data_IF_535865652127
#
_entry.id   IF_535865652127
#
_cell.length_a   1.000
_cell.length_b   1.000
_cell.length_c   1.000
_cell.angle_alpha   90.00
_cell.angle_beta   90.00
_cell.angle_gamma   90.00
#
_symmetry.space_group_name_H-M   'P 1'
#
loop_
_entity.id
_entity.type
_entity.pdbx_description
1 polymer ?
#
# COMPACT_ATOMS: atom_id res chain seq x y z
N UNK A 1 -6.16 -4.38 5.00
CA UNK A 1 -5.23 -4.21 6.33
C UNK A 1 -3.98 -5.42 6.83
N UNK A 2 -3.72 -6.21 5.65
CA UNK A 2 -2.78 -6.92 5.79
C UNK A 2 -1.10 -6.42 5.64
N UNK A 3 -1.93 -4.92 5.12
CA UNK A 3 -0.20 -4.40 5.52
C UNK A 3 -0.22 -4.11 6.62
N UNK A 4 -0.74 -4.41 8.07
CA UNK A 4 -0.32 -4.33 9.03
C UNK A 4 1.12 -4.97 9.72
N UNK A 5 1.48 -6.28 8.78
CA UNK A 5 2.53 -6.89 8.47
C UNK A 5 4.05 -6.11 8.69
N UNK A 6 3.66 -5.59 6.97
CA UNK A 6 4.56 -4.57 6.60
C UNK A 6 4.74 -3.80 6.87
N UNK A 7 4.03 -3.03 7.83
CA UNK A 7 4.30 -1.84 9.25
C UNK A 7 4.85 -1.89 10.34
N UNK A 8 4.92 -3.44 10.90
CA UNK A 8 5.92 -4.16 11.74
C UNK A 8 7.38 -4.21 10.99
N UNK A 9 7.66 -4.29 9.95
CA UNK A 9 8.35 -4.44 9.52
C UNK A 9 9.76 -2.92 8.98
N UNK A 10 8.33 -2.16 8.37
CA UNK A 10 8.98 -1.00 8.15
C UNK A 10 9.53 -0.08 9.72
N UNK A 11 8.63 -0.43 11.05
CA UNK A 11 8.91 0.06 12.01
C UNK A 11 9.84 -0.27 12.52
N UNK A 12 10.46 -1.75 12.21
CA UNK A 12 11.93 -2.30 12.64
C UNK A 12 13.22 -1.56 11.85
N UNK A 13 12.61 -1.41 10.35
CA UNK A 13 13.31 -0.77 9.64
C UNK A 13 14.37 0.68 10.00
N UNK A 14 13.24 0.95 10.53
CA UNK A 14 13.24 2.96 10.95
C UNK A 14 13.81 2.54 12.16
N UNK A 15 13.57 1.90 12.81
CA UNK A 15 14.37 1.98 14.54
C UNK A 15 15.58 1.45 14.29
N UNK A 16 15.93 0.61 13.33
CA UNK A 16 17.56 0.06 13.09
C UNK A 16 17.89 1.05 11.93
N UNK A 17 17.83 2.32 12.04
CA UNK A 17 18.48 3.57 11.14
C UNK A 17 18.73 2.56 9.87
N UNK A 18 17.63 1.89 8.83
CA UNK A 18 18.64 1.37 8.03
C UNK A 18 17.85 1.98 6.52
N UNK A 19 18.25 3.14 5.88
CA UNK A 19 17.80 3.80 4.71
C UNK A 19 18.30 3.25 3.32
N UNK A 20 17.19 3.55 3.20
CA UNK A 20 17.19 3.65 1.10
C UNK A 20 17.16 4.90 0.45
N UNK A 21 17.80 5.06 -0.94
CA UNK A 21 17.74 6.05 -1.35
C UNK A 21 16.93 6.63 -2.18
N UNK A 22 15.18 5.44 -2.36
CA UNK A 22 14.14 5.47 -3.06
C UNK A 22 13.36 4.19 -2.60
N UNK A 23 12.13 4.57 -2.04
CA UNK A 23 11.09 3.67 -1.88
C UNK A 23 9.83 3.61 -2.67
N UNK A 24 9.18 3.09 -2.91
CA UNK A 24 8.04 2.83 -3.85
C UNK A 24 6.98 2.12 -3.20
N UNK A 25 5.39 2.68 -3.18
CA UNK A 25 4.44 1.87 -2.71
C UNK A 25 2.89 2.14 -3.59
N UNK A 26 1.94 1.19 -3.32
CA UNK A 26 0.84 1.27 -4.09
C UNK A 26 -0.20 1.03 -2.43
N UNK A 27 -1.39 1.67 -3.18
CA UNK A 27 -2.44 1.33 -1.60
C UNK A 27 -2.06 1.34 -0.53
N UNK A 28 -2.23 0.03 0.55
CA UNK A 28 -1.65 0.70 1.74
C UNK A 28 0.03 0.65 1.99
N UNK A 29 1.01 0.19 0.43
CA UNK A 29 2.24 0.10 0.69
C UNK A 29 2.74 2.21 -0.02
N UNK A 30 1.33 2.97 -0.16
CA UNK A 30 2.04 3.91 0.11
C UNK A 30 1.81 4.64 1.07
N UNK A 31 0.89 4.53 2.31
CA UNK A 31 1.22 4.71 3.68
C UNK A 31 2.41 4.23 4.47
N UNK A 32 2.96 3.03 3.76
CA UNK A 32 3.96 2.63 4.72
C UNK A 32 5.34 3.50 3.92
N UNK A 33 5.60 3.74 2.98
CA UNK A 33 6.31 4.63 2.40
C UNK A 33 6.64 6.00 2.39
N UNK A 34 5.66 6.55 3.00
CA UNK A 34 5.35 7.92 3.41
C UNK A 34 5.64 7.84 4.84
N UNK A 35 5.43 6.52 5.92
CA UNK A 35 5.63 7.17 7.24
C UNK A 35 7.41 6.43 7.38
N UNK A 36 7.89 5.73 6.90
CA UNK A 36 9.40 6.00 6.36
C UNK A 36 9.52 6.81 6.12
N UNK A 37 9.35 7.62 5.46
CA UNK A 37 10.32 8.79 4.78
C UNK A 37 9.84 9.62 6.07
N UNK A 38 9.44 9.49 6.82
CA UNK A 38 9.02 10.47 8.16
C UNK A 38 9.77 10.12 8.92
N UNK A 39 10.44 8.79 9.16
CA UNK A 39 11.13 8.76 10.26
C UNK A 39 10.60 8.27 11.40
N UNK A 40 8.85 7.87 11.16
CA UNK A 40 7.99 7.36 12.55
C UNK A 40 7.76 6.72 12.31
N UNK A 41 8.00 5.31 13.24
CA UNK A 41 8.04 3.84 13.53
C UNK A 41 6.23 3.75 14.49
N UNK A 42 6.45 4.53 15.77
CA UNK A 42 5.11 4.84 16.10
C UNK A 42 3.38 5.47 15.31
N UNK A 43 3.60 6.18 14.54
CA UNK A 43 3.02 6.38 13.37
C UNK A 43 2.66 5.44 12.33
N UNK A 44 3.64 5.02 12.08
CA UNK A 44 3.50 3.29 11.32
C UNK A 44 3.06 2.37 11.80
N UNK A 45 2.49 2.15 13.18
CA UNK A 45 1.94 1.62 14.23
C UNK A 45 0.32 1.89 14.65
N UNK A 46 0.43 3.70 14.21
CA UNK A 46 -0.89 3.92 14.47
C UNK A 46 -1.42 3.74 13.46
N UNK A 47 -0.95 4.11 12.04
CA UNK A 47 -1.81 4.08 10.86
C UNK A 47 -2.46 2.67 10.62
N UNK A 48 -1.92 1.73 10.86
CA UNK A 48 -2.51 0.13 10.82
C UNK A 48 -2.48 -0.74 11.92
N UNK A 49 -2.94 -0.15 12.87
CA UNK A 49 -3.31 -1.04 14.17
C UNK A 49 -4.26 0.26 15.00
N UNK A 50 -3.66 1.02 15.67
CA UNK A 50 -4.41 1.81 16.52
C UNK A 50 -5.71 2.38 16.37
N UNK A 51 -5.65 3.26 14.86
CA UNK A 51 -6.47 3.45 14.17
C UNK A 51 -8.00 3.14 13.87
N UNK A 52 -7.37 1.42 14.21
CA UNK A 52 -8.98 0.54 14.01
C UNK A 52 -10.15 0.63 15.03
N UNK A 53 -9.39 1.39 16.34
CA UNK A 53 -9.52 1.66 17.43
C UNK A 53 -10.61 3.00 18.06
N UNK A 54 -10.62 3.85 16.40
CA UNK A 54 -11.45 4.83 16.18
C UNK A 54 -12.82 4.40 15.81
N UNK A 55 -13.71 5.01 16.71
CA UNK A 55 -15.29 4.19 15.91
C UNK A 55 -15.33 5.01 14.02
N UNK A 56 -14.49 6.07 13.61
CA UNK A 56 -15.12 7.01 12.85
C UNK A 56 -13.90 6.23 11.60
N UNK A 57 -12.90 4.88 12.15
CA UNK A 57 -12.40 4.94 11.03
C UNK A 57 -13.07 3.89 9.92
N UNK A 58 -14.20 2.83 10.11
CA UNK A 58 -14.90 2.35 9.09
C UNK A 58 -16.18 1.18 9.86
N UNK A 59 -16.30 0.34 9.02
CA UNK A 59 -17.51 -1.08 9.56
C UNK A 59 -18.36 -0.40 8.95
N UNK A 60 -19.44 -1.31 9.89
CA UNK A 60 -21.21 -1.13 9.61
C UNK A 60 -21.75 0.26 9.91
N UNK A 61 -21.03 0.83 10.95
CA UNK A 61 -21.49 2.05 11.10
C UNK A 61 -21.06 3.37 9.87
N UNK A 62 -20.32 3.59 9.33
CA UNK A 62 -19.71 4.01 8.15
C UNK A 62 -20.20 3.90 6.48
N UNK A 63 -20.68 2.19 6.77
CA UNK A 63 -21.25 2.41 5.42
C UNK A 63 -23.29 2.99 5.54
N UNK A 64 -23.72 2.83 6.71
CA UNK A 64 -24.61 3.69 7.05
C UNK A 64 -24.66 4.99 6.75
N UNK A 65 -23.56 5.62 7.11
CA UNK A 65 -23.16 7.00 6.80
C UNK A 65 -22.47 7.46 5.40
N UNK A 66 -22.63 6.08 4.04
CA UNK A 66 -22.41 6.79 3.00
C UNK A 66 -21.01 6.71 2.64
N UNK A 67 -19.83 6.69 3.89
CA UNK A 67 -18.75 7.00 3.64
C UNK A 67 -18.16 5.81 3.10
N UNK A 68 -18.43 4.86 3.11
CA UNK A 68 -18.11 3.51 2.54
C UNK A 68 -17.30 2.70 3.77
N UNK A 69 -17.10 1.82 3.35
CA UNK A 69 -16.48 0.33 4.15
C UNK A 69 -15.64 1.21 5.45
N UNK A 70 -14.73 1.50 4.62
CA UNK A 70 -13.98 2.56 5.83
C UNK A 70 -14.06 3.98 4.86
N UNK A 71 -14.42 4.58 5.82
CA UNK A 71 -14.31 6.10 6.50
C UNK A 71 -12.74 6.94 5.90
N UNK A 72 -12.70 7.08 4.16
CA UNK A 72 -11.55 7.36 3.95
C UNK A 72 -11.34 8.77 3.83
N UNK A 73 -12.68 9.66 3.59
CA UNK A 73 -12.38 10.72 3.92
C UNK A 73 -11.93 11.38 5.29
N UNK A 74 -12.55 11.07 6.28
CA UNK A 74 -11.56 10.84 7.56
C UNK A 74 -10.78 10.68 7.71
N UNK A 75 -9.82 9.62 7.65
CA UNK A 75 -9.03 8.52 7.98
C UNK A 75 -7.79 9.48 6.84
N UNK A 76 -7.86 10.19 5.56
CA UNK A 76 -6.87 10.97 5.30
C UNK A 76 -7.15 11.83 5.02
N UNK A 77 -8.53 13.13 4.66
CA UNK A 77 -8.43 14.27 4.68
C UNK A 77 -8.50 15.30 6.49
N UNK A 78 -9.28 14.64 7.19
CA UNK A 78 -9.21 14.88 8.74
C UNK A 78 -8.47 14.63 9.72
N UNK A 79 -8.08 13.40 9.67
CA UNK A 79 -7.17 12.56 10.94
C UNK A 79 -6.00 13.25 10.75
N UNK A 80 -5.09 13.74 9.82
CA UNK A 80 -3.67 14.61 10.17
C UNK A 80 -4.07 15.65 11.05
N UNK A 81 -5.49 16.32 10.24
CA UNK A 81 -5.89 17.66 10.97
C UNK A 81 -6.39 17.98 12.52
N UNK A 82 -7.16 16.78 12.78
CA UNK A 82 -7.33 17.04 13.71
C UNK A 82 -6.58 16.34 15.08
N UNK A 83 -5.53 16.01 14.75
CA UNK A 83 -4.26 15.38 15.64
C UNK A 83 -4.65 13.84 15.80
N UNK A 84 -5.67 13.20 15.10
CA UNK A 84 -5.84 11.79 15.44
C UNK A 84 -4.56 10.93 14.59
N UNK A 85 -3.90 11.45 13.78
CA UNK A 85 -2.82 10.76 13.03
C UNK A 85 -1.59 11.82 12.47
N UNK A 86 -1.07 12.36 13.74
CA UNK A 86 0.05 13.37 13.54
C UNK A 86 1.12 13.09 12.86
N UNK A 87 1.50 13.71 11.93
CA UNK A 87 2.92 13.90 11.19
C UNK A 87 4.04 14.46 11.26
N UNK A 88 5.35 14.48 11.47
CA UNK A 88 6.03 15.54 11.21
C UNK A 88 6.91 15.77 9.53
N UNK A 89 6.13 16.41 9.46
CA UNK A 89 5.89 17.30 8.16
C UNK A 89 7.17 18.16 7.35
N UNK A 90 8.58 18.50 8.57
CA UNK A 90 9.97 18.70 8.24
C UNK A 90 10.71 17.69 8.19
N UNK A 91 10.66 16.50 8.82
CA UNK A 91 11.23 15.58 8.38
C UNK A 91 11.22 14.50 7.38
N UNK A 92 9.44 14.79 6.83
CA UNK A 92 8.96 13.68 5.41
C UNK A 92 9.88 14.96 4.72
N UNK A 93 8.88 16.84 4.46
CA UNK A 93 10.06 17.20 3.51
C UNK A 93 11.07 17.32 2.95
N UNK A 94 11.83 17.38 4.08
CA UNK A 94 13.57 17.29 4.39
C UNK A 94 14.27 16.04 3.64
N UNK A 95 13.61 14.68 3.65
CA UNK A 95 14.04 14.06 3.81
C UNK A 95 14.38 13.52 2.36
N UNK A 96 15.82 12.95 2.05
CA UNK A 96 16.56 13.08 0.58
C UNK A 96 16.19 11.85 -0.03
N UNK A 97 15.60 11.08 0.53
CA UNK A 97 14.95 10.00 -0.12
C UNK A 97 14.04 10.10 -1.13
N UNK A 98 13.73 9.46 -2.70
CA UNK A 98 13.06 9.71 -3.33
C UNK A 98 12.07 8.78 -2.91
N UNK A 99 10.46 9.37 -3.31
CA UNK A 99 9.25 8.83 -3.26
C UNK A 99 8.17 8.81 -4.62
N UNK A 100 8.21 7.13 -5.09
CA UNK A 100 6.90 6.78 -6.12
C UNK A 100 5.99 6.52 -5.90
N UNK A 101 4.58 7.19 -5.43
CA UNK A 101 3.44 6.29 -5.39
C UNK A 101 2.23 6.43 -6.41
N UNK A 102 1.31 5.21 -6.79
CA UNK A 102 0.90 4.91 -7.99
C UNK A 102 -0.40 4.92 -7.77
N UNK A 103 -1.54 5.61 -8.36
CA UNK A 103 -3.21 5.38 -8.36
C UNK A 103 -3.26 4.71 -9.97
N UNK A 104 -4.68 4.50 -10.17
CA UNK A 104 -5.30 4.26 -11.18
C UNK A 104 -6.03 4.87 -11.58
N UNK A 105 -5.94 5.68 -12.70
CA UNK A 105 -7.37 6.62 -13.29
C UNK A 105 -8.81 5.63 -14.04
N UNK A 106 -9.86 6.01 -13.07
CA UNK A 106 -10.99 5.25 -13.82
C UNK A 106 -11.28 5.51 -14.83
N UNK A 107 -11.13 6.59 -15.49
CA UNK A 107 -11.92 6.86 -16.99
C UNK A 107 -11.08 6.71 -18.19
N UNK A 108 -10.21 6.81 -17.58
CA UNK A 108 -8.96 6.31 -19.12
C UNK A 108 -8.43 5.30 -18.70
N UNK A 109 -8.15 4.25 -17.60
CA UNK A 109 -7.31 3.51 -17.60
C UNK A 109 -5.98 3.53 -17.33
N UNK A 110 -5.64 4.78 -16.84
CA UNK A 110 -4.31 4.81 -17.02
C UNK A 110 -3.58 4.93 -15.74
N UNK A 111 -2.62 4.30 -14.83
CA UNK A 111 -1.67 4.17 -14.13
C UNK A 111 -1.02 5.82 -14.06
N UNK A 112 -1.56 6.25 -13.32
CA UNK A 112 -1.13 7.67 -12.98
C UNK A 112 0.08 7.54 -11.28
N UNK A 113 1.72 8.18 -11.36
CA UNK A 113 2.21 8.21 -10.12
C UNK A 113 2.69 9.59 -9.80
N UNK A 114 2.88 9.59 -8.46
CA UNK A 114 3.53 10.72 -7.71
C UNK A 114 4.69 10.59 -7.37
N UNK A 115 5.21 11.72 -6.98
CA UNK A 115 6.52 11.56 -6.43
C UNK A 115 6.55 12.27 -5.23
N UNK A 116 7.76 12.76 -4.66
CA UNK A 116 7.32 13.33 -3.46
C UNK A 116 7.08 14.62 -3.58
N UNK A 117 6.98 15.52 -4.91
CA UNK A 117 7.36 16.91 -5.41
C UNK A 117 6.25 17.47 -5.63
N UNK A 118 5.30 16.64 -5.76
CA UNK A 118 3.57 16.72 -5.67
C UNK A 118 3.09 16.77 -4.33
N UNK A 119 3.45 16.30 -3.37
CA UNK A 119 3.33 16.34 -1.78
C UNK A 119 3.47 17.58 -1.56
N UNK A 120 3.11 19.56 -1.54
CA UNK A 120 3.37 20.24 -1.47
C UNK A 120 2.86 20.48 0.58
N UNK A 121 2.00 19.84 1.13
CA UNK A 121 2.03 19.86 2.14
C UNK A 121 1.58 18.72 2.65
N UNK A 122 0.80 18.59 4.34
CA UNK A 122 0.69 17.18 4.78
C UNK A 122 -0.91 16.90 4.08
N UNK A 123 -1.60 17.44 3.96
CA UNK A 123 -3.10 17.51 3.37
C UNK A 123 -3.26 16.90 2.26
N UNK A 124 -2.20 17.86 0.67
CA UNK A 124 -1.73 17.44 -0.34
C UNK A 124 -1.20 15.68 -0.65
N UNK A 125 -0.24 15.39 0.39
CA UNK A 125 0.47 14.04 0.65
C UNK A 125 -0.51 13.28 1.05
N UNK A 126 -1.53 13.41 2.24
CA UNK A 126 -2.64 12.53 2.58
C UNK A 126 -3.97 12.09 1.43
N UNK A 127 -4.30 13.27 0.84
CA UNK A 127 -4.97 12.82 -0.47
C UNK A 127 -4.28 11.87 -1.44
N UNK A 128 -3.14 12.21 -1.93
CA UNK A 128 -2.46 11.40 -3.07
C UNK A 128 -2.61 9.93 -2.26
N UNK A 129 -2.05 9.58 -1.23
CA UNK A 129 -2.16 8.31 -0.20
C UNK A 129 -3.16 7.91 -0.52
N UNK A 130 -4.64 8.57 -0.26
CA UNK A 130 -5.68 7.91 -0.19
C UNK A 130 -6.52 7.70 -1.86
N UNK A 131 -5.87 8.71 -2.63
CA UNK A 131 -6.00 8.17 -4.31
C UNK A 131 -5.36 6.74 -4.50
N UNK A 132 -4.16 6.84 -4.28
CA UNK A 132 -3.53 5.88 -4.39
C UNK A 132 -4.22 4.00 -3.30
N UNK A 133 -5.05 4.67 -2.05
CA UNK A 133 -5.39 3.48 -1.75
C UNK A 133 -7.35 3.05 -1.91
N UNK A 134 -7.44 3.72 -2.35
CA UNK A 134 -9.66 4.26 -3.07
C UNK A 134 -9.77 2.61 -3.62
N UNK A 135 -9.64 1.41 -2.78
CA UNK A 135 -10.47 0.53 -3.59
C UNK A 135 -11.90 0.64 -3.95
N UNK A 136 -12.28 0.48 -5.29
CA UNK A 136 -13.44 0.09 -5.71
C UNK A 136 -14.45 -0.79 -4.67
N UNK A 137 -15.50 -0.10 -4.53
CA UNK A 137 -16.68 -0.44 -4.12
C UNK A 137 -16.69 -0.47 -2.47
N UNK A 138 -15.77 -0.31 -2.09
CA UNK A 138 -15.26 -0.51 -0.20
C UNK A 138 -15.24 1.10 0.39
N UNK A 139 -14.61 1.79 -1.10
CA UNK A 139 -14.47 3.35 -0.52
C UNK A 139 -14.77 4.26 -1.71
N UNK A 140 -15.15 5.30 -1.32
CA UNK A 140 -15.52 6.60 -1.81
C UNK A 140 -14.47 6.98 -3.03
N UNK A 141 -14.49 6.83 -3.91
CA UNK A 141 -13.72 7.65 -4.81
C UNK A 141 -13.08 9.11 -4.91
N UNK A 142 -11.97 9.04 -5.00
CA UNK A 142 -11.38 10.80 -4.92
C UNK A 142 -11.05 11.08 -6.11
N UNK A 143 -11.26 12.60 -6.39
CA UNK A 143 -10.76 13.58 -7.32
C UNK A 143 -9.75 13.99 -6.81
N UNK A 144 -8.56 13.94 -8.20
CA UNK A 144 -6.95 14.66 -8.33
C UNK A 144 -7.13 15.00 -9.46
N UNK A 145 -7.12 16.62 -9.15
CA UNK A 145 -6.97 17.25 -10.86
C UNK A 145 -7.15 16.93 -11.43
N UNK A 146 -9.10 17.05 -11.27
CA UNK A 146 -10.13 16.48 -12.26
C UNK A 146 -10.24 14.88 -12.84
N UNK A 147 -9.54 14.19 -12.06
CA UNK A 147 -10.02 13.17 -12.67
C UNK A 147 -10.10 11.69 -11.41
N UNK A 148 -10.85 10.91 -12.26
CA UNK A 148 -11.73 9.63 -10.80
C UNK A 148 -10.40 9.23 -10.26
N UNK A 149 -9.77 8.89 -9.36
CA UNK A 149 -8.79 7.80 -8.90
C UNK A 149 -9.34 7.21 -8.30
N UNK A 150 -8.40 5.52 -8.66
CA UNK A 150 -8.78 4.30 -7.52
C UNK A 150 -7.64 4.14 -7.20
N UNK A 151 -7.82 2.91 -6.18
CA UNK A 151 -6.75 1.98 -5.86
C UNK A 151 -5.42 1.61 -7.16
N UNK A 152 -4.25 2.04 -6.25
CA UNK A 152 -2.85 1.58 -7.44
C UNK A 152 -2.59 0.15 -7.65
N UNK A 153 -3.24 -0.44 -7.02
CA UNK A 153 -3.29 -1.74 -7.52
C UNK A 153 -4.27 -2.57 -8.43
N UNK A 154 -4.67 -1.48 -9.40
CA UNK A 154 -5.35 -1.53 -10.46
C UNK A 154 -4.59 -1.31 -11.66
N UNK A 155 -3.84 -0.80 -11.48
CA UNK A 155 -2.94 -0.26 -12.61
C UNK A 155 -1.71 -0.74 -12.85
N UNK A 156 -0.36 -0.60 -12.99
CA UNK A 156 0.91 -1.04 -13.48
C UNK A 156 1.18 -2.20 -12.25
N UNK A 157 1.34 -3.62 -12.59
CA UNK A 157 2.13 -4.44 -11.62
C UNK A 157 0.97 -4.57 -11.04
N UNK A 158 -0.29 -4.33 -10.96
CA UNK A 158 -1.44 -4.81 -10.54
C UNK A 158 -1.92 -5.06 -8.70
N UNK A 159 -0.42 -4.98 -7.90
CA UNK A 159 -0.13 -4.77 -6.46
C UNK A 159 1.14 -5.25 -6.42
N UNK A 160 1.97 -5.07 -7.52
CA UNK A 160 3.67 -4.92 -7.36
C UNK A 160 3.97 -3.81 -7.56
N UNK A 161 4.62 -3.35 -6.88
CA UNK A 161 5.12 -1.60 -7.51
C UNK A 161 6.76 -1.64 -8.48
N UNK A 162 7.47 -3.00 -8.61
CA UNK A 162 8.38 -3.06 -9.08
C UNK A 162 9.04 -2.42 -10.15
N UNK A 163 8.01 -2.16 -11.26
CA UNK A 163 7.83 -1.40 -12.63
C UNK A 163 8.70 0.31 -12.27
N UNK A 164 8.27 0.85 -11.08
CA UNK A 164 8.33 1.95 -10.75
C UNK A 164 10.12 1.97 -10.38
N UNK A 165 10.64 1.67 -9.91
CA UNK A 165 11.79 1.29 -9.60
C UNK A 165 12.52 0.86 -10.33
N UNK A 166 12.69 0.11 -11.22
CA UNK A 166 13.04 -0.39 -12.84
C UNK A 166 12.99 0.86 -13.84
N UNK A 167 11.90 1.80 -13.76
CA UNK A 167 11.48 2.38 -14.71
C UNK A 167 12.94 3.88 -14.21
N UNK A 168 13.06 3.90 -12.52
CA UNK A 168 13.54 4.72 -12.12
C UNK A 168 15.62 4.50 -12.54
N UNK A 169 15.73 3.28 -13.14
CA UNK A 169 17.17 2.96 -13.31
C UNK A 169 17.57 1.49 -12.14
N UNK A 170 16.97 1.52 -11.49
CA UNK A 170 17.13 0.56 -10.32
C UNK A 170 17.58 -0.61 -10.59
N UNK A 171 18.43 -1.39 -10.21
CA UNK A 171 18.38 -3.19 -10.22
C UNK A 171 18.50 -3.87 -9.47
N UNK A 172 18.76 -3.62 -8.21
CA UNK A 172 18.68 -4.11 -6.76
C UNK A 172 17.11 -3.93 -5.66
N UNK A 173 16.86 -4.87 -5.18
CA UNK A 173 14.94 -4.31 -4.67
C UNK A 173 14.76 -5.09 -3.52
N UNK A 174 14.82 -4.26 -2.43
CA UNK A 174 14.16 -4.97 -1.06
C UNK A 174 13.09 -4.96 -1.49
N UNK A 175 12.00 -6.10 -1.39
CA UNK A 175 10.47 -6.17 -1.81
C UNK A 175 10.22 -6.29 -0.37
N UNK A 176 8.92 -5.90 -0.11
CA UNK A 176 8.28 -6.16 1.76
C UNK A 176 6.84 -6.36 1.12
N UNK A 177 6.62 -8.01 1.08
CA UNK A 177 4.97 -8.54 0.50
C UNK A 177 4.16 -9.28 1.51
N UNK A 178 3.04 -8.79 1.39
CA UNK A 178 1.69 -8.83 2.31
C UNK A 178 1.74 -10.49 2.19
N UNK A 179 2.04 -11.38 1.06
CA UNK A 179 1.68 -12.34 1.00
C UNK A 179 2.65 -13.53 1.13
N UNK A 180 2.62 -15.04 2.06
CA UNK A 180 3.35 -16.04 2.24
C UNK A 180 4.06 -16.13 0.55
N UNK A 181 5.06 -17.08 0.56
CA UNK A 181 5.52 -17.58 -0.44
C UNK A 181 4.73 -18.39 -1.35
N UNK A 182 5.18 -18.47 -2.55
CA UNK A 182 4.06 -19.49 -3.57
C UNK A 182 2.70 -19.11 -3.77
N UNK A 183 2.26 -17.65 -3.20
CA UNK A 183 1.09 -17.50 -2.99
C UNK A 183 0.74 -16.89 -4.08
N UNK A 184 -0.43 -16.91 -5.57
CA UNK A 184 -0.94 -17.07 -6.77
C UNK A 184 -2.06 -16.24 -6.35
N UNK A 185 -2.73 -14.99 -7.47
CA UNK A 185 -4.15 -14.77 -7.28
C UNK A 185 -4.85 -15.76 -8.24
N UNK A 186 -6.22 -16.33 -7.64
CA UNK A 186 -6.87 -16.67 -8.62
C UNK A 186 -8.03 -16.32 -9.84
N UNK A 187 -7.69 -16.68 -10.64
CA UNK A 187 -8.61 -15.82 -12.36
C UNK A 187 -9.66 -15.43 -11.57
N UNK A 188 -10.56 -14.54 -12.11
CA UNK A 188 -11.96 -14.35 -12.08
C UNK A 188 -12.35 -15.43 -12.66
N UNK A 189 -13.62 -16.11 -12.26
CA UNK A 189 -14.60 -17.33 -13.02
C UNK A 189 -15.74 -16.43 -13.60
N UNK A 190 -16.47 -17.75 -14.65
CA UNK A 190 -17.37 -16.85 -15.32
C UNK A 190 -18.36 -15.63 -15.27
N UNK A 191 -19.10 -16.47 -13.65
CA UNK A 191 -19.92 -15.81 -12.91
C UNK A 191 -19.81 -14.75 -12.56
N UNK A 192 -18.51 -14.64 -11.76
CA UNK A 192 -17.62 -13.24 -10.81
C UNK A 192 -17.66 -12.18 -12.14
N UNK A 193 -17.31 -12.56 -13.37
CA UNK A 193 -16.96 -11.72 -14.34
C UNK A 193 -18.45 -10.81 -14.97
N UNK A 194 -19.40 -12.01 -15.15
CA UNK A 194 -20.52 -11.33 -15.50
C UNK A 194 -21.26 -10.46 -14.49
N UNK A 195 -21.01 -10.88 -13.42
CA UNK A 195 -21.82 -9.59 -12.44
C UNK A 195 -20.89 -8.44 -12.10
N UNK A 196 -19.21 -8.43 -12.37
CA UNK A 196 -18.53 -7.36 -12.05
C UNK A 196 -19.11 -6.48 -13.68
N UNK A 197 -18.55 -6.97 -14.32
CA UNK A 197 -19.33 -6.35 -15.64
C UNK A 197 -20.70 -5.45 -15.58
N UNK A 198 -21.93 -5.69 -14.94
CA UNK A 198 -23.09 -5.11 -14.82
C UNK A 198 -22.25 -3.82 -13.52
N UNK A 199 -21.65 -4.32 -12.53
CA UNK A 199 -20.94 -3.17 -11.65
C UNK A 199 -20.43 -2.13 -12.19
N UNK A 200 -19.56 -2.36 -13.30
CA UNK A 200 -18.57 -1.71 -13.97
C UNK A 200 -19.44 -0.96 -15.03
N UNK A 201 -20.56 -0.73 -15.28
CA UNK A 201 -21.46 -0.49 -16.22
C UNK A 201 -21.29 0.68 -16.50
N UNK A 202 -20.44 1.28 -17.95
CA UNK A 202 -20.20 2.93 -18.20
C UNK A 202 -18.85 3.08 -17.75
N UNK A 203 -17.74 1.90 -16.87
CA UNK A 203 -16.63 2.08 -16.28
C UNK A 203 -15.57 0.95 -17.24
N UNK A 204 -15.84 1.10 -18.27
CA UNK A 204 -14.78 -0.12 -19.21
C UNK A 204 -13.81 -0.87 -18.52
N UNK A 205 -12.35 0.53 -18.19
CA UNK A 205 -11.48 0.75 -18.02
C UNK A 205 -11.16 -0.14 -16.30
N UNK A 206 -12.08 0.44 -15.49
CA UNK A 206 -12.39 -0.48 -14.55
C UNK A 206 -12.38 -1.72 -14.37
N UNK A 207 -13.36 -2.06 -15.49
CA UNK A 207 -14.10 -3.40 -15.40
C UNK A 207 -12.42 -4.48 -15.87
N UNK A 208 -12.03 -3.59 -16.84
CA UNK A 208 -10.66 -4.76 -17.46
C UNK A 208 -9.53 -4.35 -16.43
N UNK A 209 -9.35 -3.93 -15.79
CA UNK A 209 -8.21 -3.59 -14.59
C UNK A 209 -8.54 -4.76 -13.23
N UNK A 210 -9.97 -4.65 -13.40
CA UNK A 210 -10.64 -6.26 -12.21
C UNK A 210 -10.41 -7.34 -12.96
N UNK A 211 -10.98 -7.59 -14.55
CA UNK A 211 -10.89 -8.74 -14.87
C UNK A 211 -9.51 -9.73 -15.26
N UNK A 212 -8.75 -8.24 -15.46
CA UNK A 212 -6.87 -8.80 -15.45
C UNK A 212 -6.06 -9.30 -14.45
N UNK A 213 -6.75 -8.74 -13.45
CA UNK A 213 -5.78 -8.38 -12.36
C UNK A 213 -5.26 -8.99 -11.67
N UNK A 214 -5.58 -10.74 -12.01
CA UNK A 214 -5.03 -11.84 -11.12
C UNK A 214 -4.08 -12.39 -12.06
N UNK A 215 -4.38 -11.88 -13.27
CA UNK A 215 -2.77 -12.09 -14.54
C UNK A 215 -1.51 -11.48 -14.43
N UNK A 216 -2.05 -10.12 -14.15
CA UNK A 216 -0.75 -9.61 -14.21
C UNK A 216 -0.06 -8.88 -13.01
N UNK A 217 -1.07 -9.29 -12.12
CA UNK A 217 0.01 -9.85 -10.64
C UNK A 217 0.52 -10.94 -10.42
N UNK A 218 -0.03 -12.26 -11.10
CA UNK A 218 0.65 -13.25 -11.02
C UNK A 218 2.19 -13.20 -11.76
N UNK A 219 2.21 -12.77 -13.07
CA UNK A 219 3.41 -12.47 -14.01
C UNK A 219 4.09 -11.62 -13.67
N UNK A 220 3.93 -10.78 -12.21
CA UNK A 220 4.93 -9.67 -11.62
C UNK A 220 5.33 -10.59 -10.37
N UNK A 221 4.29 -11.38 -9.95
CA UNK A 221 5.43 -12.25 -8.97
C UNK A 221 6.70 -12.54 -9.11
N UNK A 222 6.02 -13.30 -11.00
CA UNK A 222 6.80 -14.26 -11.62
C UNK A 222 8.40 -13.87 -12.10
N UNK A 223 8.11 -12.19 -12.11
CA UNK A 223 9.48 -11.74 -12.76
C UNK A 223 10.07 -11.41 -11.19
N UNK A 224 9.33 -10.73 -10.39
CA UNK A 224 10.09 -10.67 -8.61
C UNK A 224 10.69 -11.93 -8.50
N UNK A 225 9.81 -13.04 -8.39
CA UNK A 225 10.52 -14.69 -7.97
C UNK A 225 11.82 -14.73 -9.04
N UNK A 226 12.04 -13.84 -10.41
CA UNK A 226 13.17 -14.56 -11.27
C UNK A 226 14.31 -13.55 -10.27
N UNK A 227 14.02 -12.05 -10.15
CA UNK A 227 14.89 -11.53 -9.15
C UNK A 227 15.72 -11.70 -8.54
N UNK A 228 14.53 -12.60 -7.26
CA UNK A 228 15.20 -13.03 -5.65
C UNK A 228 15.93 -14.49 -6.64
N UNK A 229 16.41 -15.28 -7.60
CA UNK A 229 16.43 -15.96 -7.63
C UNK A 229 17.90 -15.70 -8.26
N UNK A 230 18.01 -14.33 -9.55
CA UNK A 230 19.10 -14.25 -9.62
C UNK A 230 19.82 -13.30 -8.53
N UNK A 231 19.38 -13.13 -7.05
CA UNK A 231 20.39 -12.45 -5.75
C UNK A 231 20.03 -11.26 -6.39
N UNK A 232 19.71 -10.20 -7.06
CA UNK A 232 18.66 -9.35 -7.37
C UNK A 232 17.69 -8.67 -6.83
N UNK A 233 16.79 -9.36 -5.77
CA UNK A 233 15.85 -8.84 -4.67
C UNK A 233 16.11 -9.85 -3.44
N UNK A 234 15.52 -8.96 -2.38
CA UNK A 234 15.68 -9.98 -1.22
C UNK A 234 14.14 -9.33 -1.14
N UNK A 235 13.28 -10.77 -0.64
CA UNK A 235 11.89 -10.59 -0.68
C UNK A 235 11.62 -10.90 0.99
N UNK A 236 11.20 -10.61 1.30
CA UNK A 236 9.75 -10.84 2.75
C UNK A 236 8.69 -10.70 2.64
N UNK A 237 8.69 -11.82 3.30
CA UNK A 237 7.01 -12.32 3.09
C UNK A 237 7.08 -12.99 4.30
N UNK A 238 5.03 -12.72 4.84
CA UNK A 238 4.97 -13.13 5.91
C UNK A 238 5.07 -14.84 5.91
N UNK A 239 4.92 -15.86 7.47
CA UNK A 239 5.03 -16.92 6.89
C UNK A 239 3.22 -17.48 6.87
N UNK A 240 2.97 -16.79 7.36
CA UNK A 240 1.20 -16.69 7.26
C UNK A 240 0.59 -15.95 7.59
N UNK A 241 -0.38 -15.26 6.93
CA UNK A 241 -1.31 -14.68 6.83
C UNK A 241 -3.05 -14.59 7.02
N UNK A 242 -2.96 -14.38 8.46
CA UNK A 242 -4.88 -15.18 9.05
C UNK A 242 -5.93 -13.68 9.20
N UNK A 243 -5.14 -12.67 8.22
CA UNK A 243 -6.50 -11.52 8.26
C UNK A 243 -6.57 -11.09 6.93
N UNK A 244 -7.77 -10.74 6.79
CA UNK A 244 -8.04 -10.04 5.27
C UNK A 244 -7.86 -8.58 5.00
N UNK A 245 -8.11 -7.84 4.00
CA UNK A 245 -8.14 -6.62 4.12
C UNK A 245 -9.03 -5.53 4.35
N UNK A 246 -10.07 -6.17 4.86
CA UNK A 246 -11.47 -5.47 5.71
C UNK A 246 -11.10 -6.04 7.03
N UNK A 247 -10.28 -6.74 7.78
CA UNK A 247 -10.02 -6.48 8.78
C UNK A 247 -10.23 -5.31 10.21
N UNK A 248 -10.83 -5.10 11.02
CA UNK A 248 -10.80 -4.33 11.78
C UNK A 248 -10.55 -4.54 12.86
N UNK A 249 -10.49 -6.28 13.65
CA UNK A 249 -10.18 -6.05 15.05
C UNK A 249 -8.59 -5.52 15.23
N UNK A 250 -9.09 -4.80 16.11
CA UNK A 250 -7.08 -4.19 16.75
C UNK A 250 -6.27 -5.24 17.06
N UNK A 251 -6.58 -6.26 18.01
CA UNK A 251 -6.06 -7.30 18.65
C UNK A 251 -5.39 -7.98 17.39
N UNK A 252 -5.94 -8.34 16.25
CA UNK A 252 -5.61 -9.18 15.43
C UNK A 252 -4.81 -8.15 14.53
N UNK A 253 -4.61 -7.62 14.08
CA UNK A 253 -3.89 -6.14 13.61
C UNK A 253 -2.73 -5.45 14.35
N UNK A 254 -2.66 -5.93 15.72
CA UNK A 254 -1.70 -5.59 16.56
C UNK A 254 -1.08 -6.96 16.32
N UNK A 255 -1.50 -7.91 16.17
CA UNK A 255 -0.43 -9.30 16.47
C UNK A 255 0.34 -9.34 15.11
N UNK A 256 -0.84 -9.20 14.01
CA UNK A 256 0.36 -9.36 12.88
C UNK A 256 0.98 -8.14 12.78
N UNK A 257 1.08 -7.03 12.73
CA UNK A 257 2.28 -6.35 13.44
C UNK A 257 3.56 -6.75 14.04
N UNK A 258 3.19 -6.92 15.32
CA UNK A 258 4.21 -7.42 15.55
C UNK A 258 4.82 -8.50 15.37
N UNK A 259 4.61 -9.64 14.49
CA UNK A 259 4.77 -10.60 13.91
C UNK A 259 5.96 -10.26 12.89
N UNK A 260 5.29 -9.06 12.31
CA UNK A 260 5.77 -8.45 11.20
C UNK A 260 7.21 -7.83 11.73
N UNK A 261 7.30 -6.70 12.74
CA UNK A 261 8.22 -6.61 13.67
C UNK A 261 9.18 -7.59 14.02
N UNK A 262 8.93 -8.45 14.66
CA UNK A 262 10.08 -9.58 15.45
C UNK A 262 10.28 -10.64 13.82
N UNK A 263 9.90 -10.47 12.73
CA UNK A 263 10.69 -10.99 11.69
C UNK A 263 11.89 -10.20 11.57
N UNK A 264 11.27 -9.06 11.16
CA UNK A 264 12.32 -8.01 10.82
C UNK A 264 13.93 -8.03 11.69
N UNK A 265 13.20 -8.12 13.36
CA UNK A 265 14.12 -8.20 14.31
C UNK A 265 15.30 -9.60 14.16
N UNK A 266 14.88 -10.60 13.73
CA UNK A 266 15.11 -11.82 13.23
C UNK A 266 16.17 -11.73 12.70
N UNK A 267 16.14 -11.27 11.15
CA UNK A 267 16.33 -11.16 9.96
C UNK A 267 17.47 -9.88 9.55
N UNK A 268 16.96 -9.27 10.45
CA UNK A 268 18.37 -7.45 10.18
C UNK A 268 19.20 -8.09 9.87
N UNK A 269 19.99 -8.82 10.67
CA UNK A 269 21.57 -9.12 10.49
C UNK A 269 21.90 -9.58 8.90
N UNK A 270 20.52 -10.39 8.47
CA UNK A 270 20.90 -10.73 7.00
C UNK A 270 20.75 -10.49 5.89
N UNK A 271 19.96 -9.24 6.40
CA UNK A 271 19.06 -8.23 5.24
C UNK A 271 20.53 -7.38 5.56
N UNK A 272 21.26 -6.49 6.14
CA UNK A 272 22.56 -5.54 6.49
C UNK A 272 23.41 -6.37 5.74
N UNK A 273 23.68 -7.61 5.56
CA UNK A 273 24.84 -8.46 4.37
C UNK A 273 24.27 -8.55 3.53
N UNK A 274 23.02 -8.73 2.88
CA UNK A 274 22.68 -8.42 1.83
C UNK A 274 22.74 -7.27 0.93
N UNK A 275 22.48 -6.37 1.99
CA UNK A 275 22.47 -4.41 1.40
C UNK A 275 23.57 -4.27 1.10
N UNK A 276 24.71 -4.58 1.72
CA UNK A 276 26.15 -4.52 1.56
C UNK A 276 26.88 -5.45 0.38
N UNK A 277 26.51 -6.08 -0.29
CA UNK A 277 27.15 -6.74 -1.35
C UNK A 277 26.87 -6.04 -2.30
#
# INVERSE_FOLDING_TARGET
>A
MRAAHTAGIVAALIEHEVWFPYVCGLSAGSSNAVNYIARDPERTRMCFVDIAGNPRFGGVGSLLHHDGFFNSRWLYDEAIQDGSLPMDWDAFSTNPTRLRIQSFERDTGCTVTWTREDMTSPLTMARLVRASSTMPFVMNPIEVGGQVMLDGGLGTGAGIPLHMAEEDGFERFFFIGTRPAGYRKTPMGRGKRGLMHRLCAGQPYLYEALATRAERYNAALDHLDELERAGRALVVRPETMPIHNTETNIDKLRAVFDQGHALAEREMGHWLEWLTR
#
